data_IF_493980636503
#
_entry.id   IF_493980636503
#
_cell.length_a   1.000
_cell.length_b   1.000
_cell.length_c   1.000
_cell.angle_alpha   90.00
_cell.angle_beta   90.00
_cell.angle_gamma   90.00
#
_symmetry.space_group_name_H-M   'P 1'
#
loop_
_entity.id
_entity.type
_entity.pdbx_description
1 polymer ?
#
# COMPACT_ATOMS: atom_id res chain seq x y z
N UNK A 1 8.32 -18.50 -8.02
CA UNK A 1 7.75 -17.84 -7.11
C UNK A 1 7.62 -18.97 -5.64
N UNK A 2 7.53 -18.34 -4.60
CA UNK A 2 7.49 -18.82 -3.18
C UNK A 2 5.97 -19.02 -3.13
N UNK A 3 5.36 -20.71 -3.29
CA UNK A 3 4.70 -21.02 -3.07
C UNK A 3 3.39 -20.88 -1.70
N UNK A 4 4.70 -20.28 -0.65
CA UNK A 4 4.08 -20.16 0.81
C UNK A 4 3.76 -18.67 0.64
N UNK A 5 3.69 -17.92 -0.05
CA UNK A 5 3.74 -15.99 -0.44
C UNK A 5 2.77 -16.08 -0.60
N UNK A 6 1.54 -15.38 0.48
CA UNK A 6 0.34 -14.50 0.05
C UNK A 6 0.30 -13.69 -1.12
N UNK A 7 1.51 -13.11 -1.09
CA UNK A 7 1.44 -11.95 -2.11
C UNK A 7 1.65 -12.71 -3.77
N UNK A 8 2.64 -13.46 -3.59
CA UNK A 8 2.57 -14.18 -4.91
C UNK A 8 1.61 -15.02 -5.31
N UNK A 9 0.84 -15.60 -4.26
CA UNK A 9 -0.88 -16.08 -4.87
C UNK A 9 -1.37 -15.13 -5.41
N UNK A 10 -1.40 -13.73 -4.90
CA UNK A 10 -2.10 -12.51 -5.54
C UNK A 10 -1.49 -12.72 -7.01
N UNK A 11 0.19 -12.22 -7.21
CA UNK A 11 0.38 -11.89 -8.32
C UNK A 11 -0.37 -13.32 -9.17
N UNK A 12 -0.06 -14.24 -8.90
CA UNK A 12 -0.57 -15.57 -9.56
C UNK A 12 -2.36 -15.77 -9.87
N UNK A 13 -3.03 -15.03 -9.48
CA UNK A 13 -4.34 -15.24 -9.15
C UNK A 13 -4.76 -16.15 -8.69
N UNK A 14 -4.17 -16.98 -7.61
CA UNK A 14 -4.92 -17.96 -6.81
C UNK A 14 -5.12 -17.64 -6.00
N UNK A 15 -5.03 -16.24 -5.60
CA UNK A 15 -6.13 -16.00 -4.49
C UNK A 15 -6.74 -14.72 -5.06
N UNK A 16 -8.05 -13.97 -4.75
CA UNK A 16 -8.72 -12.83 -5.34
C UNK A 16 -8.29 -11.36 -4.72
N UNK A 17 -7.79 -10.77 -5.94
CA UNK A 17 -7.39 -9.30 -4.88
C UNK A 17 -7.99 -8.63 -5.89
N UNK A 18 -8.81 -7.01 -5.34
CA UNK A 18 -9.04 -6.08 -6.56
C UNK A 18 -7.78 -5.40 -6.62
N UNK A 19 -7.35 -5.36 -8.03
CA UNK A 19 -6.35 -4.77 -8.79
C UNK A 19 -6.84 -3.40 -9.15
N UNK A 20 -5.98 -2.18 -8.85
CA UNK A 20 -6.22 -0.93 -9.55
C UNK A 20 -5.20 -0.67 -10.23
N UNK A 21 -4.19 -1.26 -10.21
CA UNK A 21 -2.88 -0.64 -11.11
C UNK A 21 -2.25 -2.04 -11.14
N UNK A 22 -1.28 -1.99 -12.75
CA UNK A 22 -0.37 -3.06 -12.75
C UNK A 22 1.04 -2.33 -14.05
N UNK A 23 2.03 -3.29 -13.81
CA UNK A 23 2.91 -2.85 -14.84
C UNK A 23 3.53 -4.70 -15.17
N UNK A 24 4.86 -3.96 -16.30
CA UNK A 24 5.67 -5.71 -16.00
C UNK A 24 5.99 -5.88 -14.73
N UNK A 25 6.58 -5.20 -13.69
CA UNK A 25 7.15 -5.69 -13.05
C UNK A 25 6.39 -5.46 -11.05
N UNK A 26 5.22 -4.73 -11.19
CA UNK A 26 5.14 -4.36 -10.45
C UNK A 26 2.78 -4.90 -10.18
N UNK A 27 2.18 -4.78 -9.26
CA UNK A 27 1.20 -4.49 -9.37
C UNK A 27 0.34 -3.99 -7.45
N UNK A 28 -0.65 -3.45 -8.02
CA UNK A 28 -1.19 -2.99 -7.58
C UNK A 28 -2.50 -3.08 -7.12
N UNK A 29 -3.16 -3.08 -5.64
CA UNK A 29 -4.59 -4.02 -5.23
C UNK A 29 -5.21 -3.52 -3.94
N UNK A 30 -6.11 -2.97 -3.16
CA UNK A 30 -6.36 -2.80 -2.62
C UNK A 30 -6.45 -3.30 -1.23
N UNK A 31 -5.58 -2.46 -0.14
CA UNK A 31 -5.59 -3.99 1.69
C UNK A 31 -6.68 -4.46 1.62
N UNK A 32 -6.85 -5.42 2.01
CA UNK A 32 -7.70 -6.77 2.34
C UNK A 32 -8.30 -6.27 3.89
N UNK A 33 -7.56 -5.49 4.53
CA UNK A 33 -7.37 -5.46 5.86
C UNK A 33 -6.96 -3.63 6.46
N UNK A 34 -7.60 -3.06 5.81
CA UNK A 34 -7.22 -1.40 5.79
C UNK A 34 -7.53 -0.77 7.01
N UNK A 35 -6.63 -0.32 7.29
CA UNK A 35 -6.73 1.03 8.64
C UNK A 35 -7.12 2.36 8.08
N UNK A 36 -7.43 2.89 6.98
CA UNK A 36 -8.09 3.70 6.21
C UNK A 36 -8.89 3.37 5.07
N UNK A 37 -9.67 4.15 4.49
CA UNK A 37 -10.57 4.29 3.46
C UNK A 37 -9.50 4.00 2.23
N UNK A 38 -9.76 3.09 1.13
CA UNK A 38 -8.89 3.19 0.06
C UNK A 38 -7.44 2.95 0.31
N UNK A 39 -6.61 2.33 1.20
CA UNK A 39 -5.36 2.05 1.60
C UNK A 39 -5.46 0.64 0.49
N UNK A 40 -4.09 0.91 -0.14
CA UNK A 40 -3.50 0.13 -1.46
C UNK A 40 -2.82 -0.13 -1.00
N UNK A 41 -2.34 -1.36 -2.02
CA UNK A 41 -0.45 -1.92 -1.23
C UNK A 41 -0.26 -1.88 -3.03
N UNK A 42 1.45 -1.33 -3.01
CA UNK A 42 2.32 -1.80 -4.05
C UNK A 42 3.10 -2.98 -4.03
N UNK A 43 3.16 -3.91 -4.70
CA UNK A 43 4.10 -4.83 -4.19
C UNK A 43 4.83 -5.24 -5.80
N UNK A 44 6.33 -5.73 -5.84
CA UNK A 44 7.11 -6.46 -7.34
C UNK A 44 6.11 -7.42 -7.44
N UNK A 45 6.12 -7.95 -8.66
CA UNK A 45 5.44 -9.11 -8.94
C UNK A 45 6.49 -10.43 -8.84
N UNK A 46 7.48 -10.59 -8.53
CA UNK A 46 9.36 -11.47 -8.34
C UNK A 46 9.38 -10.67 -6.29
N UNK A 47 9.09 -12.00 -5.97
CA UNK A 47 8.97 -12.26 -4.27
C UNK A 47 10.83 -11.69 -4.31
N UNK A 48 10.39 -10.64 -3.47
CA UNK A 48 11.64 -10.11 -2.67
C UNK A 48 11.74 -9.94 -1.25
N UNK A 49 12.40 -10.22 -0.07
CA UNK A 49 12.44 -10.08 1.26
C UNK A 49 11.68 -8.65 1.38
N UNK A 50 10.80 -8.73 2.46
CA UNK A 50 10.13 -7.48 2.99
C UNK A 50 10.89 -6.50 3.00
N UNK A 51 12.45 -6.35 3.42
CA UNK A 51 13.30 -5.14 4.13
C UNK A 51 13.59 -4.75 2.72
N UNK A 52 13.18 -3.62 2.47
CA UNK A 52 13.52 -3.18 1.34
C UNK A 52 15.28 -2.66 1.21
N UNK A 53 16.20 -2.62 2.10
CA UNK A 53 17.45 -3.08 2.45
C UNK A 53 18.26 -3.74 1.50
N UNK A 54 17.52 -5.04 2.02
CA UNK A 54 18.05 -6.02 1.25
C UNK A 54 17.98 -6.52 -0.01
N UNK A 55 17.04 -6.03 -0.98
CA UNK A 55 16.67 -6.02 -1.96
C UNK A 55 18.66 -4.93 -3.24
N UNK A 56 19.28 -6.41 -3.77
CA UNK A 56 20.09 -5.54 -4.42
C UNK A 56 19.82 -5.76 -5.96
N UNK A 57 19.32 -5.61 -5.94
CA UNK A 57 19.05 -5.26 -7.65
C UNK A 57 19.21 -4.01 -8.01
N UNK A 58 20.32 -3.26 -9.00
CA UNK A 58 20.46 -2.10 -9.44
C UNK A 58 19.05 -1.26 -9.91
N UNK A 59 18.86 -0.37 -9.73
CA UNK A 59 17.93 0.32 -10.39
C UNK A 59 16.06 0.21 -9.99
N UNK A 60 16.45 -0.82 -9.17
CA UNK A 60 14.84 -1.44 -8.65
C UNK A 60 14.27 -0.46 -7.91
N UNK A 61 15.08 0.35 -6.96
CA UNK A 61 14.00 1.16 -6.24
C UNK A 61 13.82 1.85 -7.11
N UNK A 62 14.33 2.99 -7.88
CA UNK A 62 13.87 4.05 -8.54
C UNK A 62 12.07 3.51 -9.38
N UNK A 63 12.47 1.98 -10.17
CA UNK A 63 11.61 1.88 -10.83
C UNK A 63 10.34 1.54 -10.03
N UNK A 64 10.57 1.10 -8.16
CA UNK A 64 9.64 0.51 -7.69
C UNK A 64 8.89 1.99 -7.18
N UNK A 65 9.54 3.00 -6.76
CA UNK A 65 9.00 4.31 -6.41
C UNK A 65 8.35 4.89 -7.44
N UNK A 66 8.54 4.88 -9.02
CA UNK A 66 8.30 5.17 -10.20
C UNK A 66 6.64 4.42 -10.12
N UNK A 67 6.46 3.43 -9.95
CA UNK A 67 5.36 2.51 -10.23
C UNK A 67 4.65 2.75 -8.61
N UNK A 68 4.96 3.28 -7.63
CA UNK A 68 4.04 3.83 -6.81
C UNK A 68 3.79 5.26 -6.97
N UNK A 69 4.33 6.12 -7.72
CA UNK A 69 4.41 7.25 -7.68
C UNK A 69 2.88 6.91 -8.94
N UNK A 70 2.35 6.57 -9.82
CA UNK A 70 1.72 6.34 -10.88
C UNK A 70 0.55 5.90 -10.05
N UNK A 71 0.52 4.98 -9.36
CA UNK A 71 -0.79 4.63 -8.19
C UNK A 71 -0.95 5.92 -7.26
N UNK A 72 -0.23 6.58 -6.75
CA UNK A 72 -0.73 7.81 -5.99
C UNK A 72 -1.44 8.67 -6.71
N UNK A 73 -1.06 9.11 -8.24
CA UNK A 73 -1.39 9.85 -8.87
C UNK A 73 -3.01 9.29 -9.42
N UNK A 74 -2.97 7.91 -9.44
CA UNK A 74 -4.21 7.39 -9.79
C UNK A 74 -5.07 7.35 -7.95
N UNK A 75 -4.57 7.63 -7.36
CA UNK A 75 -5.31 7.67 -6.28
C UNK A 75 -6.20 9.32 -5.99
N UNK A 76 -5.07 10.04 -5.78
CA UNK A 76 -4.97 11.51 -6.19
C UNK A 76 -6.15 12.22 -7.12
N UNK A 77 -6.43 11.29 -8.02
CA UNK A 77 -6.97 12.04 -8.93
C UNK A 77 -8.52 11.55 -9.06
N UNK A 78 -8.59 10.25 -8.51
CA UNK A 78 -9.95 9.60 -8.53
C UNK A 78 -10.57 10.03 -7.63
N UNK A 79 -9.84 10.27 -5.97
CA UNK A 79 -10.41 10.44 -5.14
C UNK A 79 -10.17 11.38 -4.30
N UNK A 80 -9.73 12.56 -4.69
CA UNK A 80 -9.67 14.06 -4.75
C UNK A 80 -8.86 14.33 -3.81
N UNK A 81 -8.27 13.45 -2.95
CA UNK A 81 -6.99 13.86 -1.80
C UNK A 81 -5.92 14.07 -2.28
N UNK A 82 -5.15 15.38 -1.46
CA UNK A 82 -4.20 16.08 -1.74
C UNK A 82 -2.63 15.38 -1.36
N UNK A 83 -2.66 14.67 -0.34
CA UNK A 83 -1.74 13.44 -0.10
C UNK A 83 -2.07 12.23 -0.06
N UNK A 84 -1.03 11.51 -0.11
CA UNK A 84 -1.00 9.89 0.23
C UNK A 84 0.19 9.67 1.10
N UNK A 85 0.05 8.81 2.04
CA UNK A 85 1.26 8.35 2.80
C UNK A 85 1.68 7.28 2.50
N UNK A 86 3.25 7.39 2.58
CA UNK A 86 3.85 6.05 1.95
C UNK A 86 4.48 5.30 2.96
N UNK A 87 4.60 3.58 3.41
CA UNK A 87 5.13 3.59 4.09
C UNK A 87 5.22 2.08 3.99
N UNK A 88 6.97 1.51 3.79
CA UNK A 88 7.52 0.21 3.94
C UNK A 88 7.79 -0.40 5.02
N UNK A 89 7.10 -0.95 5.83
CA UNK A 89 7.07 -1.49 7.28
C UNK A 89 7.84 -3.18 7.42
N UNK A 90 7.11 -3.90 6.22
CA UNK A 90 7.38 -5.47 6.16
C UNK A 90 7.33 -6.40 7.07
N UNK A 91 6.79 -6.01 8.36
CA UNK A 91 6.28 -6.71 9.45
C UNK A 91 5.13 -8.15 8.95
N UNK A 92 4.25 -7.65 8.15
CA UNK A 92 3.26 -8.25 8.27
C UNK A 92 3.28 -9.55 7.37
N UNK A 93 3.92 -9.37 6.19
CA UNK A 93 3.88 -10.26 4.86
C UNK A 93 5.62 -10.32 4.46
N UNK A 94 6.28 -11.31 4.47
CA UNK A 94 7.74 -11.14 4.18
C UNK A 94 7.83 -11.51 2.47
N UNK A 95 7.22 -10.51 1.91
CA UNK A 95 7.49 -9.64 0.62
C UNK A 95 7.30 -8.80 0.45
N UNK A 96 8.28 -7.76 -0.22
CA UNK A 96 8.27 -6.07 -0.11
C UNK A 96 7.11 -6.01 -0.59
N UNK A 97 6.19 -4.97 0.16
CA UNK A 97 5.56 -3.94 -0.31
C UNK A 97 5.31 -3.00 0.21
N UNK A 98 4.98 -1.53 -0.41
CA UNK A 98 4.46 -0.67 -0.10
C UNK A 98 2.95 -0.10 0.42
N UNK A 99 2.82 0.52 1.37
CA UNK A 99 1.14 0.34 2.07
C UNK A 99 1.17 1.99 1.77
N UNK A 100 0.15 2.32 0.76
CA UNK A 100 -0.60 3.86 0.49
C UNK A 100 -1.46 4.31 1.21
N UNK A 101 -1.49 5.47 1.99
CA UNK A 101 -2.35 5.69 2.94
C UNK A 101 -3.28 7.03 2.06
N UNK A 102 -4.25 7.39 1.49
CA UNK A 102 -5.06 8.36 0.65
C UNK A 102 -5.23 8.91 2.64
N UNK A 103 -4.78 10.42 2.49
CA UNK A 103 -5.00 11.55 3.36
C UNK A 103 -5.89 12.22 3.56
N UNK A 104 -7.56 11.86 3.72
CA UNK A 104 -8.44 12.67 3.96
C UNK A 104 -8.66 13.63 4.76
N UNK A 105 -9.71 14.61 4.37
CA UNK A 105 -9.81 16.32 5.20
C UNK A 105 -8.65 17.02 5.09
N UNK A 106 -7.56 16.66 4.36
CA UNK A 106 -6.45 18.11 4.27
C UNK A 106 -6.81 18.73 2.98
N UNK A 107 -6.34 20.37 3.48
CA UNK A 107 -6.99 21.27 2.95
C UNK A 107 -5.64 21.51 1.99
N UNK A 108 -5.80 22.04 0.45
CA UNK A 108 -4.80 22.32 -0.98
C UNK A 108 -3.68 22.85 -0.33
N UNK A 109 -3.60 24.14 0.69
CA UNK A 109 -2.79 24.86 0.96
C UNK A 109 -2.22 23.95 1.62
N UNK A 110 -0.82 24.00 2.25
CA UNK A 110 0.03 23.48 3.14
C UNK A 110 -0.26 24.14 4.75
N UNK A 111 -0.56 22.70 5.72
CA UNK A 111 -0.42 23.62 6.99
C UNK A 111 -0.17 22.92 8.29
N UNK A 112 0.98 23.05 8.85
CA UNK A 112 1.28 21.79 10.12
C UNK A 112 0.20 21.19 10.68
N UNK A 113 0.25 19.85 10.84
CA UNK A 113 -0.40 19.41 11.54
C UNK A 113 0.60 18.67 13.00
N UNK A 114 0.39 19.33 13.77
CA UNK A 114 0.93 18.73 14.90
C UNK A 114 0.58 17.96 15.90
N UNK A 115 1.01 16.68 16.35
CA UNK A 115 0.26 16.27 17.71
C UNK A 115 1.25 16.69 18.67
N UNK A 116 0.20 16.95 20.00
CA UNK A 116 0.05 17.70 21.18
C UNK A 116 0.97 17.15 22.19
N UNK A 117 0.88 15.42 21.49
CA UNK A 117 1.10 14.46 22.78
C UNK A 117 2.80 13.83 22.04
N UNK A 118 3.95 14.45 23.48
CA UNK A 118 5.02 13.54 23.34
C UNK A 118 4.83 12.15 23.39
N UNK A 119 5.21 11.27 22.20
CA UNK A 119 5.11 9.78 22.78
C UNK A 119 6.75 9.09 22.10
N UNK A 120 7.14 8.06 23.29
CA UNK A 120 8.28 7.72 22.92
C UNK A 120 8.35 6.33 23.42
N UNK A 121 8.60 5.41 22.49
CA UNK A 121 8.24 4.27 22.37
C UNK A 121 9.97 3.45 22.49
N UNK A 122 10.51 2.31 23.45
CA UNK A 122 11.53 1.94 23.45
C UNK A 122 11.65 0.41 22.50
N UNK A 123 10.48 -0.03 22.28
CA UNK A 123 10.40 -0.68 21.09
C UNK A 123 9.24 -0.10 20.53
N UNK A 124 8.98 -1.49 18.51
CA UNK A 124 8.16 -0.82 17.96
C UNK A 124 6.97 -1.43 18.28
N UNK A 125 5.70 -0.30 18.28
CA UNK A 125 4.79 -0.54 18.93
C UNK A 125 3.68 -0.99 17.63
N UNK A 126 3.63 -1.47 16.76
CA UNK A 126 2.68 -1.90 15.68
C UNK A 126 1.66 -0.73 14.93
N UNK A 127 2.21 0.58 15.08
CA UNK A 127 1.33 2.02 14.69
C UNK A 127 0.83 1.41 13.92
N UNK A 128 -0.19 2.61 12.60
CA UNK A 128 -0.92 2.26 11.39
C UNK A 128 -0.49 1.14 11.11
N UNK A 129 0.57 0.77 10.41
CA UNK A 129 0.76 -0.08 9.71
C UNK A 129 0.05 -1.35 10.01
N UNK A 130 0.52 -2.14 11.33
CA UNK A 130 -0.15 -3.11 11.71
C UNK A 130 -1.27 -3.36 12.42
N UNK A 131 -2.26 -2.16 12.78
CA UNK A 131 -3.36 -1.86 13.10
C UNK A 131 -4.33 -2.08 12.18
N UNK A 132 -5.07 -3.45 11.73
CA UNK A 132 -6.34 -3.74 10.89
C UNK A 132 -7.21 -3.31 11.36
N UNK A 133 -8.46 -3.02 10.42
CA UNK A 133 -9.58 -2.90 10.51
C UNK A 133 -10.41 -4.30 10.77
N UNK A 134 -11.55 -4.17 10.45
CA UNK A 134 -12.55 -5.63 9.89
C UNK A 134 -11.74 -5.78 8.89
N UNK A 135 -12.25 -6.95 8.03
CA UNK A 135 -11.42 -7.83 7.20
C UNK A 135 -12.78 -7.34 6.01
N UNK A 136 -12.79 -6.81 5.24
CA UNK A 136 -13.65 -6.52 3.87
C UNK A 136 -13.92 -7.90 2.91
N UNK A 137 -15.42 -7.60 2.68
CA UNK A 137 -15.38 -8.48 1.86
C UNK A 137 -15.12 -8.36 0.18
N UNK A 138 -14.98 -8.76 -0.36
CA UNK A 138 -14.93 -8.97 -2.15
C UNK A 138 -15.78 -7.93 -2.69
N UNK A 139 -17.18 -7.98 -2.49
CA UNK A 139 -18.09 -6.60 -2.95
C UNK A 139 -17.73 -5.69 -2.40
N UNK A 140 -17.07 -5.48 -1.01
CA UNK A 140 -17.01 -3.87 -0.47
C UNK A 140 -15.65 -3.42 -1.20
N UNK A 141 -14.58 -4.22 -1.09
CA UNK A 141 -13.69 -3.98 -2.09
C UNK A 141 -13.99 -3.54 -3.65
N UNK A 142 -14.54 -4.65 -4.00
CA UNK A 142 -15.16 -3.91 -5.95
C UNK A 142 -15.66 -2.59 -5.96
N UNK A 143 -16.95 -2.55 -4.85
CA UNK A 143 -17.56 -1.06 -5.19
C UNK A 143 -16.27 0.07 -4.74
N UNK A 144 -15.41 -0.10 -3.41
CA UNK A 144 -13.70 0.66 -3.69
C UNK A 144 -13.52 0.92 -4.81
N UNK A 145 -13.02 -0.13 -5.54
CA UNK A 145 -12.46 -0.27 -6.53
C UNK A 145 -13.18 0.51 -7.30
N UNK A 146 -14.35 0.40 -7.25
CA UNK A 146 -14.89 1.41 -8.86
C UNK A 146 -14.91 3.07 -8.32
N UNK A 147 -14.54 3.26 -7.38
CA UNK A 147 -14.68 4.70 -6.69
C UNK A 147 -13.11 4.89 -7.46
N UNK A 148 -12.09 4.15 -7.70
CA UNK A 148 -10.67 4.68 -7.95
C UNK A 148 -10.50 4.71 -9.33
N UNK A 149 -11.01 3.50 -10.08
CA UNK A 149 -11.15 3.54 -11.22
C UNK A 149 -11.84 3.85 -12.67
N UNK A 150 -12.39 5.42 -11.78
CA UNK A 150 -13.42 5.90 -13.49
C UNK A 150 -12.43 7.34 -13.15
#
# INVERSE_FOLDING_TARGET
MNDNCIFCKIVNHDIPSQKIWENEEFYAFLDLNPNCKWQSLVIPKKHYDSDLFNVKDEGFYGRYLAAAQEVVDLLKKSLGVVRVWMIMEGMGVNHLHIKLYPMWNLNHEWTPIEERENVFYESYPGFLTTKMWKTLTQEELANIAKEILW
#
